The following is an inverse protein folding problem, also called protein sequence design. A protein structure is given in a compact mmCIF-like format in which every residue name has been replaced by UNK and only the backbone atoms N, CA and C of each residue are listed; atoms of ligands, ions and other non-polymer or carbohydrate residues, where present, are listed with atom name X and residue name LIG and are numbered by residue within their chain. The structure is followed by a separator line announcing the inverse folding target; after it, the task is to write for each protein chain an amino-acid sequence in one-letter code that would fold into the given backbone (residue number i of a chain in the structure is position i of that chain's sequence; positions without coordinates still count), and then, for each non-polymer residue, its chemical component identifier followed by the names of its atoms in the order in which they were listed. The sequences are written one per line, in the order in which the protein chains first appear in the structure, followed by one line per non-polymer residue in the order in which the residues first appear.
data_IF_335284223318
#
_entry.id   IF_335284223318
#
_cell.length_a   1.000
_cell.length_b   1.000
_cell.length_c   1.000
_cell.angle_alpha   90.00
_cell.angle_beta   90.00
_cell.angle_gamma   90.00
#
_symmetry.space_group_name_H-M   'P 1'
#
loop_
_entity.id
_entity.type
_entity.pdbx_description
1 polymer ?
#
# COMPACT_ATOMS: atom_id res chain seq x y z
N UNK A 1 57.84 28.85 -2.29
CA UNK A 1 58.40 29.77 -1.67
C UNK A 1 58.10 31.21 -2.34
N UNK A 2 56.66 31.87 -1.20
CA UNK A 2 56.66 33.12 -1.12
C UNK A 2 55.38 33.53 -0.01
N UNK A 3 55.68 34.46 1.25
CA UNK A 3 55.56 34.80 2.03
C UNK A 3 55.30 36.36 1.76
N UNK A 4 54.61 37.08 1.82
CA UNK A 4 53.82 38.57 2.64
C UNK A 4 52.52 38.32 2.54
N UNK A 5 52.05 38.69 3.77
CA UNK A 5 52.09 39.77 5.33
C UNK A 5 51.72 41.21 4.42
N UNK A 6 50.12 41.38 5.02
CA UNK A 6 49.59 42.61 6.05
C UNK A 6 48.76 42.44 6.44
N UNK A 7 47.91 42.05 7.81
CA UNK A 7 47.63 42.75 8.67
C UNK A 7 46.35 44.12 8.69
N UNK A 8 45.31 43.87 9.36
CA UNK A 8 44.43 44.65 9.50
C UNK A 8 43.11 44.46 10.46
N UNK A 9 43.39 44.43 12.40
CA UNK A 9 42.85 44.47 13.08
C UNK A 9 41.01 44.86 13.11
N UNK A 10 41.08 43.69 13.58
CA UNK A 10 39.85 43.86 14.71
C UNK A 10 38.87 44.75 15.33
N UNK A 11 37.18 44.34 14.82
CA UNK A 11 36.73 44.85 15.85
C UNK A 11 35.01 44.20 15.46
N UNK A 12 34.63 42.96 15.86
CA UNK A 12 33.44 43.02 17.29
C UNK A 12 32.20 42.78 16.66
N UNK A 13 30.97 42.01 17.18
CA UNK A 13 29.80 42.39 17.73
C UNK A 13 28.62 41.07 16.08
N UNK A 14 28.78 40.24 16.71
CA UNK A 14 27.52 39.38 16.30
C UNK A 14 26.75 39.28 15.11
N UNK A 15 25.68 38.23 14.72
CA UNK A 15 25.25 38.37 13.67
C UNK A 15 23.44 38.42 13.89
N UNK A 16 22.86 38.66 13.48
CA UNK A 16 21.35 38.69 13.97
C UNK A 16 20.74 39.23 13.14
N UNK A 17 19.72 38.19 12.33
CA UNK A 17 18.32 38.43 11.71
C UNK A 17 17.60 39.32 10.65
N UNK A 18 18.38 38.64 9.50
CA UNK A 18 16.91 38.83 8.75
C UNK A 18 15.47 38.56 9.13
N UNK A 19 14.55 39.16 9.23
CA UNK A 19 12.73 38.91 9.29
C UNK A 19 12.07 39.78 9.30
N UNK A 20 11.17 40.46 8.65
CA UNK A 20 9.92 40.58 8.52
C UNK A 20 9.86 41.94 8.15
N UNK A 21 9.43 42.92 7.26
CA UNK A 21 8.11 43.99 7.12
C UNK A 21 6.87 42.93 6.83
N UNK A 22 5.89 43.20 7.57
CA UNK A 22 4.26 43.86 6.98
C UNK A 22 3.57 43.33 8.40
N UNK A 23 2.37 44.54 8.43
CA UNK A 23 2.09 44.60 9.80
C UNK A 23 0.96 44.20 10.03
N UNK A 24 -0.09 43.70 10.68
CA UNK A 24 -1.73 43.31 10.73
C UNK A 24 -2.41 44.07 10.57
N UNK A 25 -3.40 43.32 10.00
CA UNK A 25 -4.60 44.28 9.71
C UNK A 25 -5.86 43.17 10.12
N UNK A 26 -7.27 43.30 11.34
CA UNK A 26 -7.86 42.68 12.15
C UNK A 26 -8.94 42.56 11.02
N UNK A 27 -9.71 41.40 12.15
CA UNK A 27 -11.01 40.59 11.19
C UNK A 27 -12.34 41.98 11.21
N UNK A 28 -12.82 41.86 10.16
CA UNK A 28 -14.30 42.69 9.95
C UNK A 28 -15.27 41.88 9.48
N UNK A 29 -15.94 41.69 10.34
CA UNK A 29 -17.97 40.71 9.61
C UNK A 29 -18.54 41.87 8.74
N UNK A 30 -19.21 40.93 7.61
CA UNK A 30 -20.15 41.67 6.75
C UNK A 30 -21.01 40.40 6.14
N UNK A 31 -22.04 40.36 6.67
CA UNK A 31 -23.47 39.65 6.07
C UNK A 31 -24.17 40.08 5.11
N UNK A 32 -24.59 39.70 3.96
CA UNK A 32 -25.86 39.91 4.04
C UNK A 32 -26.92 38.67 2.53
N UNK A 33 -27.89 38.03 2.98
CA UNK A 33 -28.62 37.18 2.49
C UNK A 33 -29.23 37.11 0.88
N UNK A 34 -29.42 36.24 0.49
CA UNK A 34 -30.62 35.67 -0.08
C UNK A 34 -30.99 34.32 -0.38
N UNK A 35 -32.21 34.14 0.17
CA UNK A 35 -33.18 32.66 -0.11
C UNK A 35 -32.83 31.64 -0.80
N UNK A 36 -33.27 30.49 -0.47
CA UNK A 36 -34.21 29.17 -0.83
C UNK A 36 -34.37 28.47 0.09
N UNK A 37 -35.56 28.62 1.30
CA UNK A 37 -36.25 27.72 1.76
C UNK A 37 -36.53 26.25 0.95
N UNK A 38 -35.97 24.95 1.92
CA UNK A 38 -36.61 24.83 3.03
C UNK A 38 -37.53 23.33 2.82
N UNK A 39 -37.72 22.05 3.59
CA UNK A 39 -36.77 21.92 5.22
C UNK A 39 -36.25 20.50 5.24
N UNK A 40 -35.51 20.14 6.36
CA UNK A 40 -35.73 19.61 7.68
C UNK A 40 -36.55 18.61 7.99
N UNK A 41 -36.42 17.47 8.24
CA UNK A 41 -35.47 16.83 9.54
C UNK A 41 -35.64 15.62 10.03
N UNK A 42 -34.68 14.78 9.95
CA UNK A 42 -34.09 14.10 11.63
C UNK A 42 -34.81 12.26 11.82
N UNK A 43 -33.80 11.44 10.90
CA UNK A 43 -33.20 10.40 11.32
C UNK A 43 -34.36 9.28 12.33
N UNK A 44 -34.15 7.75 12.39
CA UNK A 44 -32.55 7.28 12.70
C UNK A 44 -32.47 6.26 11.39
N UNK A 45 -31.01 5.41 11.08
CA UNK A 45 -30.30 4.04 11.29
C UNK A 45 -28.98 4.52 10.52
N UNK A 46 -28.18 3.78 11.17
CA UNK A 46 -27.17 3.36 10.89
C UNK A 46 -27.39 2.28 9.55
N UNK A 47 -25.80 2.80 8.87
CA UNK A 47 -24.83 1.82 8.48
C UNK A 47 -23.68 2.24 7.45
N UNK A 48 -22.59 1.75 7.80
CA UNK A 48 -21.34 1.78 6.78
C UNK A 48 -21.46 1.93 5.05
N UNK A 49 -20.47 2.63 4.85
CA UNK A 49 -19.50 2.35 3.90
C UNK A 49 -20.28 3.33 2.22
N UNK A 50 -19.36 4.46 1.74
CA UNK A 50 -19.29 4.82 0.68
C UNK A 50 -18.08 4.35 -0.16
N UNK A 51 -17.65 4.94 -1.70
CA UNK A 51 -18.34 5.93 -2.12
C UNK A 51 -17.96 5.54 -3.74
N UNK A 52 -19.03 6.53 -4.55
CA UNK A 52 -18.51 6.80 -6.04
C UNK A 52 -19.46 6.15 -6.97
N UNK A 53 -19.72 6.71 -8.02
CA UNK A 53 -19.59 8.40 -8.37
C UNK A 53 -20.37 7.99 -10.16
N UNK A 54 -21.15 8.96 -10.50
CA UNK A 54 -21.45 9.29 -12.22
C UNK A 54 -22.00 8.43 -12.54
N UNK A 55 -23.36 8.56 -13.77
CA UNK A 55 -23.70 9.34 -14.70
C UNK A 55 -23.49 8.25 -16.41
N UNK A 56 -24.49 8.07 -16.80
CA UNK A 56 -25.32 8.49 -18.07
C UNK A 56 -26.89 7.41 -18.49
N UNK A 57 -27.36 8.87 -18.83
CA UNK A 57 -28.68 8.80 -19.59
C UNK A 57 -29.33 7.55 -19.69
N UNK A 58 -30.43 7.83 -19.99
CA UNK A 58 -31.56 7.63 -20.66
C UNK A 58 -32.94 7.12 -20.30
N UNK A 59 -33.88 7.77 -20.53
CA UNK A 59 -35.52 7.46 -20.54
C UNK A 59 -35.80 5.90 -21.04
N UNK A 60 -36.67 5.77 -20.75
CA UNK A 60 -37.63 4.65 -21.05
C UNK A 60 -38.32 3.60 -20.47
N UNK A 61 -39.13 3.83 -19.51
CA UNK A 61 -40.47 2.66 -19.26
C UNK A 61 -40.78 1.08 -19.24
N UNK A 62 -40.16 0.17 -18.36
CA UNK A 62 -41.24 -0.16 -17.98
C UNK A 62 -41.21 -1.05 -16.41
N UNK A 63 -41.88 -1.15 -15.68
CA UNK A 63 -41.93 -1.74 -14.31
C UNK A 63 -42.23 -3.58 -14.80
N UNK A 64 -41.97 -3.86 -13.92
CA UNK A 64 -42.73 -5.75 -13.79
C UNK A 64 -42.01 -6.11 -12.87
N UNK A 65 -42.01 -6.54 -11.59
CA UNK A 65 -42.65 -7.59 -10.71
C UNK A 65 -43.47 -7.23 -9.45
N UNK A 66 -44.71 -7.07 -9.63
CA UNK A 66 -45.50 -6.82 -8.77
C UNK A 66 -46.67 -7.78 -9.43
N UNK A 67 -47.12 -8.79 -9.14
CA UNK A 67 -48.04 -9.87 -9.18
C UNK A 67 -49.09 -9.32 -8.94
N UNK A 68 -50.14 -9.72 -9.86
CA UNK A 68 -51.77 -10.06 -9.91
C UNK A 68 -52.17 -11.21 -10.64
N UNK A 69 -52.46 -12.17 -10.81
CA UNK A 69 -53.48 -12.89 -10.40
C UNK A 69 -54.63 -12.81 -11.44
N UNK A 70 -55.24 -13.67 -11.65
CA UNK A 70 -56.34 -14.01 -12.24
C UNK A 70 -56.63 -14.66 -13.71
N UNK A 71 -57.27 -15.44 -14.05
CA UNK A 71 -57.36 -16.04 -15.21
C UNK A 71 -56.55 -17.12 -16.14
N UNK A 72 -56.50 -18.38 -16.22
CA UNK A 72 -56.86 -19.39 -17.45
C UNK A 72 -57.55 -19.11 -18.29
N UNK A 73 -57.12 -18.63 -19.04
CA UNK A 73 -57.70 -18.52 -20.86
C UNK A 73 -56.55 -19.16 -21.17
N UNK A 74 -56.78 -20.65 -21.51
CA UNK A 74 -56.31 -21.55 -22.50
C UNK A 74 -57.04 -21.04 -23.97
N UNK A 75 -56.22 -20.26 -24.80
CA UNK A 75 -56.52 -20.08 -26.63
C UNK A 75 -55.39 -20.70 -26.72
N UNK A 76 -55.69 -22.43 -26.91
CA UNK A 76 -54.71 -22.85 -27.89
C UNK A 76 -55.34 -21.99 -29.50
N UNK A 77 -54.15 -21.68 -30.05
CA UNK A 77 -54.06 -21.31 -30.87
C UNK A 77 -53.52 -22.17 -32.41
N UNK A 78 -53.79 -22.80 -32.92
CA UNK A 78 -53.37 -23.98 -33.44
C UNK A 78 -54.41 -24.58 -34.71
N UNK A 79 -54.64 -24.77 -36.14
CA UNK A 79 -55.56 -24.70 -36.89
C UNK A 79 -55.95 -25.72 -36.93
N UNK A 80 -57.49 -25.93 -36.96
CA UNK A 80 -58.07 -27.73 -37.50
C UNK A 80 -58.14 -27.43 -38.57
N UNK A 81 -57.50 -28.54 -39.30
CA UNK A 81 -57.68 -28.73 -40.18
C UNK A 81 -59.11 -29.87 -40.75
N UNK A 82 -60.15 -29.49 -40.43
CA UNK A 82 -61.38 -30.70 -40.51
C UNK A 82 -61.26 -30.60 -41.99
N UNK A 83 -60.89 -31.92 -41.92
CA UNK A 83 -61.60 -32.59 -43.71
C UNK A 83 -63.22 -32.66 -43.49
N UNK A 84 -64.14 -32.00 -43.85
CA UNK A 84 -65.28 -32.35 -44.10
C UNK A 84 -65.49 -33.66 -45.27
N UNK A 85 -65.84 -34.40 -44.72
CA UNK A 85 -66.63 -35.49 -45.94
C UNK A 85 -67.80 -34.89 -46.07
N UNK A 86 -67.99 -34.64 -47.61
CA UNK A 86 -68.95 -34.96 -48.39
C UNK A 86 -69.52 -36.15 -48.11
N UNK A 87 -70.56 -36.13 -47.87
CA UNK A 87 -71.82 -37.47 -48.17
C UNK A 87 -72.03 -37.79 -49.70
N UNK A 88 -71.25 -38.72 -50.10
CA UNK A 88 -71.57 -39.28 -51.85
C UNK A 88 -72.88 -39.66 -51.98
N UNK A 89 -73.58 -38.67 -52.43
CA UNK A 89 -75.15 -39.24 -53.10
C UNK A 89 -75.21 -40.50 -54.58
N UNK A 90 -73.86 -40.80 -54.87
CA UNK A 90 -73.81 -41.88 -55.92
C UNK A 90 -74.22 -42.98 -55.66
N UNK A 91 -74.44 -43.81 -53.98
CA UNK A 91 -74.96 -45.28 -54.15
C UNK A 91 -76.01 -45.55 -54.07
N UNK A 92 -77.19 -44.30 -54.44
CA UNK A 92 -78.22 -44.99 -54.45
C UNK A 92 -78.87 -45.05 -55.63
N UNK A 93 -77.90 -44.55 -56.76
CA UNK A 93 -78.43 -44.74 -58.11
C UNK A 93 -77.98 -46.23 -58.88
N UNK A 94 -76.80 -46.64 -58.22
CA UNK A 94 -76.12 -47.95 -58.37
C UNK A 94 -77.20 -48.76 -58.00
N UNK A 95 -77.84 -48.93 -56.62
CA UNK A 95 -78.94 -49.65 -56.08
C UNK A 95 -79.91 -49.56 -56.74
N UNK A 96 -80.54 -48.80 -57.29
CA UNK A 96 -82.06 -48.52 -58.09
C UNK A 96 -81.62 -49.36 -59.84
N UNK A 97 -80.54 -49.23 -60.15
CA UNK A 97 -80.13 -50.05 -61.30
C UNK A 97 -80.67 -51.36 -61.52
N UNK A 98 -79.94 -52.04 -60.45
CA UNK A 98 -79.57 -53.38 -59.88
C UNK A 98 -80.96 -54.33 -59.38
N UNK A 99 -82.03 -53.28 -59.01
CA UNK A 99 -83.34 -53.81 -58.24
C UNK A 99 -84.51 -53.60 -59.41
N UNK A 100 -84.01 -52.64 -60.67
CA UNK A 100 -84.93 -53.01 -62.10
C UNK A 100 -84.41 -54.24 -62.58
N UNK A 101 -82.93 -54.43 -62.62
CA UNK A 101 -82.82 -55.97 -63.69
C UNK A 101 -83.04 -57.25 -63.11
N UNK A 102 -82.97 -57.27 -61.49
CA UNK A 102 -83.94 -58.01 -61.11
C UNK A 102 -85.62 -58.13 -60.89
N UNK A 103 -86.33 -57.31 -61.20
CA UNK A 103 -87.22 -57.23 -61.41
C UNK A 103 -87.66 -57.31 -63.20
N UNK A 104 -86.73 -57.07 -64.18
CA UNK A 104 -86.80 -57.93 -65.52
C UNK A 104 -86.84 -58.85 -65.38
N UNK A 105 -85.70 -59.50 -64.40
CA UNK A 105 -85.69 -61.03 -64.80
C UNK A 105 -86.51 -62.11 -63.83
N UNK A 106 -87.32 -61.39 -63.17
CA UNK A 106 -88.57 -62.04 -62.44
C UNK A 106 -89.81 -61.99 -63.50
N UNK A 107 -89.74 -61.31 -64.34
CA UNK A 107 -90.78 -61.01 -65.27
C UNK A 107 -90.70 -62.30 -66.62
N UNK A 108 -89.50 -62.55 -66.80
CA UNK A 108 -89.50 -63.66 -67.85
C UNK A 108 -89.74 -64.85 -67.38
N UNK A 109 -89.80 -65.11 -66.14
CA UNK A 109 -90.36 -66.82 -65.56
C UNK A 109 -91.96 -67.08 -65.31
N UNK A 110 -92.38 -65.91 -66.10
CA UNK A 110 -94.05 -65.82 -66.12
C UNK A 110 -94.55 -65.63 -66.55
N UNK A 111 -94.12 -65.64 -68.01
CA UNK A 111 -94.67 -65.78 -70.02
C UNK A 111 -94.19 -67.50 -69.57
N UNK A 112 -93.10 -68.27 -69.32
CA UNK A 112 -93.73 -69.72 -69.43
C UNK A 112 -94.68 -70.24 -68.46
N UNK A 113 -96.03 -70.02 -68.60
CA UNK A 113 -96.89 -70.55 -67.71
C UNK A 113 -97.36 -71.81 -68.24
N UNK A 114 -97.45 -73.09 -67.09
CA UNK A 114 -98.27 -73.78 -66.12
C UNK A 114 -98.75 -74.99 -67.89
N UNK A 115 -98.48 -74.50 -68.59
CA UNK A 115 -99.34 -75.84 -70.21
C UNK A 115 -98.27 -76.49 -69.74
N UNK A 116 -99.31 -78.01 -69.52
CA UNK A 116 -98.78 -79.30 -69.19
C UNK A 116 -98.26 -80.02 -70.53
N UNK A 117 -96.66 -79.90 -70.52
CA UNK A 117 -95.97 -80.09 -71.78
C UNK A 117 -95.95 -82.09 -72.07
N UNK A 118 -96.77 -82.17 -73.25
CA UNK A 118 -96.69 -83.41 -73.17
C UNK A 118 -95.11 -83.97 -73.56
N UNK A 119 -95.10 -85.27 -72.49
CA UNK A 119 -93.77 -85.70 -72.68
C UNK A 119 -93.29 -86.55 -74.37
N UNK A 120 -94.36 -87.23 -74.69
CA UNK A 120 -94.24 -87.85 -75.87
C UNK A 120 -94.55 -86.85 -77.70
N UNK A 121 -94.97 -85.46 -77.43
CA UNK A 121 -95.13 -85.01 -78.50
C UNK A 121 -93.14 -84.47 -78.18
N UNK A 122 -92.64 -83.79 -76.90
CA UNK A 122 -91.58 -83.48 -77.20
C UNK A 122 -90.43 -84.41 -77.52
N UNK A 123 -90.29 -85.77 -77.05
CA UNK A 123 -89.82 -87.10 -77.30
C UNK A 123 -89.52 -87.71 -78.89
N UNK A 124 -90.79 -87.30 -79.36
CA UNK A 124 -90.78 -87.04 -80.75
C UNK A 124 -90.09 -86.51 -81.40
N UNK A 125 -90.64 -84.99 -81.37
CA UNK A 125 -89.08 -84.12 -81.87
C UNK A 125 -87.86 -84.40 -81.66
N UNK A 126 -88.01 -84.54 -80.56
CA UNK A 126 -86.32 -84.84 -79.96
C UNK A 126 -85.93 -86.12 -81.21
N UNK A 127 -86.36 -86.94 -81.28
CA UNK A 127 -86.53 -88.22 -81.71
C UNK A 127 -86.62 -87.73 -83.45
N UNK A 128 -87.61 -87.14 -84.13
CA UNK A 128 -86.85 -86.16 -85.64
C UNK A 128 -86.00 -85.61 -85.51
N UNK A 129 -85.45 -84.46 -85.10
CA UNK A 129 -84.06 -83.83 -84.74
C UNK A 129 -83.07 -85.06 -84.76
N UNK A 130 -83.28 -86.27 -84.44
CA UNK A 130 -81.67 -87.32 -84.18
C UNK A 130 -81.59 -87.71 -85.40
N UNK A 131 -82.93 -88.10 -85.58
CA UNK A 131 -83.59 -88.91 -87.31
C UNK A 131 -82.74 -88.13 -88.54
N UNK A 132 -82.97 -86.91 -88.33
CA UNK A 132 -82.95 -85.69 -89.43
C UNK A 132 -80.57 -85.12 -89.18
N UNK A 133 -80.47 -85.20 -88.05
CA UNK A 133 -79.09 -85.21 -87.82
C UNK A 133 -78.16 -86.37 -88.14
N UNK A 134 -78.64 -87.30 -88.14
CA UNK A 134 -78.02 -88.86 -88.45
C UNK A 134 -78.17 -88.86 -90.25
N UNK A 135 -79.50 -88.73 -89.92
CA UNK A 135 -79.20 -88.80 -91.96
C UNK A 135 -78.16 -87.70 -92.85
N UNK A 136 -78.20 -86.82 -92.43
CA UNK A 136 -77.02 -85.44 -92.55
C UNK A 136 -75.53 -86.08 -92.44
N UNK A 137 -75.34 -86.88 -91.33
CA UNK A 137 -74.06 -87.48 -90.67
C UNK A 137 -73.58 -89.11 -91.40
N UNK A 138 -74.37 -89.80 -92.26
CA UNK A 138 -74.48 -90.85 -92.43
C UNK A 138 -73.13 -90.65 -94.02
N UNK A 139 -72.11 -91.74 -93.99
CA UNK A 139 -71.33 -91.59 -94.94
C UNK A 139 -71.24 -91.77 -96.66
N UNK A 140 -72.10 -91.92 -96.68
CA UNK A 140 -73.06 -92.24 -98.15
C UNK A 140 -73.18 -90.38 -98.61
N UNK A 141 -73.94 -89.57 -97.74
CA UNK A 141 -74.47 -87.93 -97.79
C UNK A 141 -73.26 -87.41 -98.20
N UNK A 142 -71.53 -88.24 -98.45
CA UNK A 142 -70.41 -86.89 -97.83
C UNK A 142 -70.05 -87.20 -99.30
N UNK A 143 -70.33 -88.28 -100.16
CA UNK A 143 -69.54 -88.03 -101.40
C UNK A 143 -70.17 -86.98 -102.84
N UNK A 144 -71.54 -86.13 -102.16
CA UNK A 144 -72.23 -85.18 -103.09
C UNK A 144 -71.37 -84.02 -103.46
N UNK A 145 -70.61 -84.13 -104.62
CA UNK A 145 -69.44 -82.80 -105.04
C UNK A 145 -70.18 -81.77 -104.36
N UNK A 146 -71.63 -81.19 -104.63
CA UNK A 146 -72.08 -80.04 -104.26
C UNK A 146 -72.27 -79.27 -102.52
N UNK A 147 -71.01 -80.27 -101.75
CA UNK A 147 -71.22 -79.63 -100.39
C UNK A 147 -69.50 -79.41 -100.11
N UNK A 148 -68.93 -78.88 -101.26
CA UNK A 148 -67.96 -78.30 -101.23
C UNK A 148 -67.87 -76.96 -100.65
N UNK A 149 -68.48 -76.00 -99.68
CA UNK A 149 -68.64 -75.10 -99.10
C UNK A 149 -67.11 -74.43 -99.11
N UNK A 150 -66.48 -73.88 -99.99
CA UNK A 150 -65.37 -72.39 -99.88
C UNK A 150 -64.75 -72.74 -98.80
N UNK A 151 -63.78 -72.82 -98.39
CA UNK A 151 -62.45 -72.88 -96.78
C UNK A 151 -61.01 -71.52 -97.25
N UNK A 152 -61.60 -71.05 -98.46
CA UNK A 152 -60.26 -69.91 -98.80
C UNK A 152 -60.90 -68.84 -98.20
N UNK A 153 -61.70 -68.51 -97.48
CA UNK A 153 -61.42 -67.02 -96.61
C UNK A 153 -61.05 -66.92 -95.10
N UNK A 154 -61.01 -68.14 -94.45
CA UNK A 154 -61.28 -68.11 -93.08
C UNK A 154 -59.48 -67.69 -92.55
N UNK A 155 -58.45 -67.55 -93.81
CA UNK A 155 -57.15 -67.75 -93.75
C UNK A 155 -56.67 -65.96 -93.87
N UNK A 156 -57.23 -65.23 -94.60
CA UNK A 156 -57.21 -64.22 -94.60
C UNK A 156 -57.76 -62.73 -93.28
N UNK A 157 -59.08 -63.79 -92.92
CA UNK A 157 -59.48 -63.15 -91.29
C UNK A 157 -58.74 -63.26 -90.50
N UNK A 158 -58.04 -64.50 -90.60
CA UNK A 158 -56.94 -64.98 -89.22
C UNK A 158 -56.11 -64.09 -89.09
N UNK A 159 -55.39 -64.09 -90.81
CA UNK A 159 -54.45 -62.90 -90.48
C UNK A 159 -54.35 -61.20 -90.20
N UNK A 160 -55.41 -61.01 -90.74
CA UNK A 160 -56.19 -59.35 -90.40
C UNK A 160 -55.92 -59.56 -88.63
N UNK A 161 -56.54 -60.68 -87.54
CA UNK A 161 -56.67 -60.56 -86.49
C UNK A 161 -55.31 -60.39 -86.00
N UNK A 162 -54.39 -61.13 -86.38
CA UNK A 162 -52.90 -61.99 -86.19
C UNK A 162 -52.34 -60.11 -86.01
N UNK A 163 -52.23 -59.12 -87.26
CA UNK A 163 -52.01 -58.08 -87.57
C UNK A 163 -52.41 -57.09 -86.54
N UNK A 164 -53.67 -57.25 -86.42
CA UNK A 164 -54.62 -55.85 -85.28
C UNK A 164 -53.61 -56.59 -84.12
N UNK A 165 -53.46 -57.66 -83.38
CA UNK A 165 -53.53 -57.95 -82.20
C UNK A 165 -52.15 -57.74 -81.89
N UNK A 166 -51.27 -57.99 -82.93
CA UNK A 166 -49.74 -56.94 -83.08
C UNK A 166 -49.51 -55.76 -82.90
N UNK A 167 -50.21 -55.09 -83.71
CA UNK A 167 -50.48 -54.04 -83.73
C UNK A 167 -50.54 -53.31 -82.40
N UNK A 168 -51.13 -54.10 -81.73
CA UNK A 168 -52.25 -53.85 -80.07
C UNK A 168 -50.97 -54.03 -78.91
N UNK A 169 -50.31 -55.16 -79.10
CA UNK A 169 -48.93 -55.37 -78.35
C UNK A 169 -47.93 -54.72 -78.90
N UNK A 170 -47.50 -53.95 -80.01
CA UNK A 170 -46.10 -52.92 -79.79
C UNK A 170 -47.16 -51.82 -79.59
N UNK A 171 -48.25 -51.19 -79.45
CA UNK A 171 -49.01 -50.07 -78.91
C UNK A 171 -48.67 -50.25 -77.27
N UNK A 172 -49.25 -51.00 -76.92
CA UNK A 172 -49.50 -51.39 -75.38
C UNK A 172 -47.91 -51.74 -74.90
N UNK A 173 -47.40 -52.02 -75.37
CA UNK A 173 -45.66 -52.30 -74.86
C UNK A 173 -45.03 -50.51 -75.36
N UNK A 174 -45.57 -49.57 -76.08
CA UNK A 174 -44.85 -48.15 -76.17
C UNK A 174 -45.40 -47.79 -74.77
N UNK A 175 -46.82 -47.66 -75.08
CA UNK A 175 -47.97 -46.86 -73.86
C UNK A 175 -47.27 -47.36 -72.07
N UNK A 176 -46.82 -48.80 -71.87
CA UNK A 176 -46.30 -49.01 -71.06
C UNK A 176 -45.01 -48.32 -70.23
N UNK A 177 -44.27 -48.54 -71.78
CA UNK A 177 -42.68 -48.27 -71.67
C UNK A 177 -42.44 -46.61 -71.65
N UNK A 178 -43.17 -46.15 -72.25
CA UNK A 178 -43.49 -44.61 -71.96
C UNK A 178 -43.85 -44.11 -70.43
N UNK A 179 -44.86 -44.67 -70.23
CA UNK A 179 -45.45 -44.45 -68.66
C UNK A 179 -44.46 -44.87 -67.54
N UNK A 180 -43.27 -46.28 -67.61
CA UNK A 180 -42.64 -46.36 -67.06
C UNK A 180 -41.43 -45.64 -66.79
N UNK A 181 -40.63 -45.07 -68.10
CA UNK A 181 -39.83 -44.34 -67.98
C UNK A 181 -40.40 -42.66 -67.28
N UNK A 182 -41.71 -41.96 -67.42
CA UNK A 182 -42.15 -41.13 -66.60
C UNK A 182 -41.69 -41.45 -65.09
N UNK A 183 -42.29 -42.63 -64.95
CA UNK A 183 -42.17 -43.34 -63.22
C UNK A 183 -41.21 -43.30 -62.94
N UNK A 184 -40.31 -43.77 -63.21
CA UNK A 184 -38.89 -43.49 -63.27
C UNK A 184 -37.77 -42.09 -63.31
N UNK A 185 -38.17 -41.27 -63.89
CA UNK A 185 -38.10 -39.96 -64.02
C UNK A 185 -38.45 -39.09 -62.81
N UNK A 186 -40.03 -39.45 -62.49
CA UNK A 186 -40.46 -39.16 -61.14
C UNK A 186 -40.17 -39.36 -59.51
N UNK A 187 -39.40 -40.90 -59.68
CA UNK A 187 -39.01 -41.33 -58.56
C UNK A 187 -37.29 -41.08 -58.25
N UNK A 188 -36.67 -40.57 -59.72
CA UNK A 188 -35.01 -40.12 -59.44
C UNK A 188 -35.26 -38.60 -58.76
N UNK A 189 -36.12 -37.76 -59.47
CA UNK A 189 -36.13 -36.43 -59.45
C UNK A 189 -36.39 -36.34 -57.43
N UNK A 190 -37.70 -37.30 -56.80
CA UNK A 190 -38.20 -37.50 -56.02
C UNK A 190 -36.55 -37.75 -54.70
N UNK A 191 -35.70 -38.66 -55.46
CA UNK A 191 -33.98 -39.03 -54.86
C UNK A 191 -33.60 -38.52 -54.87
N UNK A 192 -33.35 -37.16 -55.98
CA UNK A 192 -32.13 -36.48 -56.07
C UNK A 192 -32.92 -35.41 -54.68
N UNK A 193 -34.27 -34.96 -54.85
CA UNK A 193 -34.49 -33.64 -53.95
C UNK A 193 -34.45 -34.26 -52.51
N UNK A 194 -34.73 -35.37 -52.30
CA UNK A 194 -34.53 -35.62 -51.12
C UNK A 194 -32.88 -35.90 -50.50
N UNK A 195 -31.97 -36.33 -51.40
CA UNK A 195 -30.45 -36.10 -51.26
C UNK A 195 -30.18 -34.61 -51.22
N UNK A 196 -30.88 -33.67 -51.90
CA UNK A 196 -30.28 -32.00 -51.75
C UNK A 196 -30.56 -32.23 -50.36
N UNK A 197 -31.90 -32.07 -49.79
CA UNK A 197 -32.29 -31.94 -48.78
C UNK A 197 -31.36 -32.54 -47.34
N UNK A 198 -31.36 -33.64 -47.47
CA UNK A 198 -30.10 -34.10 -46.32
C UNK A 198 -28.92 -33.65 -46.38
N UNK A 199 -28.11 -33.40 -47.40
CA UNK A 199 -26.96 -32.48 -47.51
C UNK A 199 -27.28 -31.53 -46.52
N UNK A 200 -28.58 -30.35 -47.19
CA UNK A 200 -28.62 -29.12 -46.89
C UNK A 200 -28.46 -29.53 -44.98
N UNK A 201 -29.43 -30.61 -44.67
CA UNK A 201 -29.75 -30.80 -43.41
C UNK A 201 -28.34 -31.04 -42.46
N UNK A 202 -27.80 -31.75 -43.32
CA UNK A 202 -26.15 -32.38 -42.65
C UNK A 202 -25.01 -30.28 -42.29
N UNK A 203 -25.41 -29.36 -43.54
CA UNK A 203 -24.40 -28.63 -44.05
C UNK A 203 -25.10 -27.84 -42.57
N UNK A 204 -26.47 -27.15 -42.56
CA UNK A 204 -26.36 -26.74 -41.44
C UNK A 204 -26.61 -27.03 -40.11
N UNK A 205 -26.32 -28.67 -39.56
CA UNK A 205 -25.71 -29.04 -38.60
C UNK A 205 -24.36 -28.78 -38.38
N UNK A 206 -23.42 -29.13 -39.21
CA UNK A 206 -21.93 -28.46 -38.91
C UNK A 206 -21.68 -27.01 -38.96
N UNK A 207 -22.56 -26.57 -39.62
CA UNK A 207 -22.39 -24.67 -39.37
C UNK A 207 -22.91 -24.58 -38.19
N UNK A 208 -24.30 -24.75 -37.49
CA UNK A 208 -24.67 -24.56 -35.92
C UNK A 208 -23.63 -25.29 -35.25
N UNK A 209 -22.65 -26.21 -35.46
CA UNK A 209 -21.69 -26.87 -34.43
C UNK A 209 -20.39 -26.16 -34.50
N UNK A 210 -20.22 -25.34 -35.49
CA UNK A 210 -18.77 -24.48 -36.01
C UNK A 210 -19.50 -23.40 -35.04
N UNK A 211 -20.74 -22.47 -35.43
CA UNK A 211 -21.04 -21.58 -35.16
C UNK A 211 -20.58 -21.82 -32.81
N UNK A 212 -21.43 -22.67 -32.77
CA UNK A 212 -21.15 -23.37 -30.45
C UNK A 212 -19.94 -22.74 -30.48
N UNK A 213 -19.01 -24.11 -31.06
CA UNK A 213 -17.66 -23.95 -30.75
C UNK A 213 -17.00 -22.66 -30.76
N UNK A 214 -17.05 -22.05 -31.92
CA UNK A 214 -16.55 -20.73 -31.77
C UNK A 214 -17.23 -19.68 -31.19
N UNK A 215 -18.66 -19.36 -30.27
CA UNK A 215 -19.17 -18.71 -29.34
C UNK A 215 -18.05 -19.24 -27.86
N UNK A 216 -18.13 -20.65 -27.30
CA UNK A 216 -17.41 -21.28 -26.65
C UNK A 216 -15.95 -20.95 -26.47
N UNK A 217 -14.95 -21.29 -27.77
CA UNK A 217 -14.05 -20.77 -28.08
C UNK A 217 -13.30 -19.29 -27.81
N UNK A 218 -14.46 -17.86 -27.93
CA UNK A 218 -14.31 -16.69 -27.55
C UNK A 218 -14.90 -16.64 -26.19
N UNK A 219 -15.84 -17.43 -25.47
CA UNK A 219 -16.21 -16.99 -23.95
C UNK A 219 -15.09 -17.62 -23.12
N UNK A 220 -14.48 -18.84 -23.92
CA UNK A 220 -13.47 -19.29 -23.01
C UNK A 220 -11.83 -18.51 -23.27
N UNK A 221 -11.84 -17.44 -23.97
CA UNK A 221 -10.49 -16.50 -24.41
C UNK A 221 -10.71 -15.21 -23.21
N UNK A 222 -12.34 -14.93 -23.22
CA UNK A 222 -12.82 -14.00 -22.37
C UNK A 222 -12.37 -14.10 -20.94
N UNK A 223 -12.95 -15.44 -20.28
CA UNK A 223 -12.38 -16.17 -19.17
C UNK A 223 -11.30 -15.77 -19.08
N UNK A 224 -10.46 -16.34 -19.91
CA UNK A 224 -8.96 -16.60 -19.58
C UNK A 224 -8.58 -14.88 -19.34
N UNK A 225 -8.84 -13.90 -20.24
CA UNK A 225 -8.34 -12.75 -19.95
C UNK A 225 -8.69 -11.90 -18.91
N UNK A 226 -9.60 -12.17 -18.33
CA UNK A 226 -10.15 -11.77 -17.17
C UNK A 226 -10.00 -12.05 -15.91
N UNK A 227 -9.49 -13.48 -15.91
CA UNK A 227 -8.79 -14.06 -14.85
C UNK A 227 -7.07 -13.39 -14.40
N UNK A 228 -6.37 -13.44 -15.95
CA UNK A 228 -4.90 -13.01 -16.44
C UNK A 228 -5.03 -11.62 -15.07
N UNK A 229 -6.23 -10.66 -15.79
CA UNK A 229 -6.41 -9.73 -15.05
C UNK A 229 -6.50 -9.37 -13.44
N UNK A 230 -7.23 -10.48 -13.04
CA UNK A 230 -7.79 -10.39 -11.97
C UNK A 230 -6.12 -10.97 -11.03
N UNK A 231 -5.39 -12.11 -11.47
CA UNK A 231 -4.24 -12.47 -11.37
C UNK A 231 -3.12 -11.12 -11.40
N UNK A 232 -3.23 -10.49 -11.94
CA UNK A 232 -2.35 -9.06 -11.94
C UNK A 232 -2.66 -8.30 -11.22
N UNK A 233 -3.62 -7.88 -10.91
CA UNK A 233 -4.85 -6.77 -10.03
C UNK A 233 -3.97 -7.59 -8.35
N UNK A 234 -4.16 -8.64 -8.34
CA UNK A 234 -3.76 -9.19 -6.73
C UNK A 234 -2.34 -8.98 -7.04
N UNK A 235 -1.39 -9.09 -8.10
CA UNK A 235 -0.01 -9.00 -7.87
C UNK A 235 0.48 -7.46 -7.39
N UNK A 236 -0.13 -6.67 -8.28
CA UNK A 236 -0.11 -5.01 -7.69
C UNK A 236 -0.51 -4.98 -6.59
N UNK A 237 -1.33 -5.58 -6.18
CA UNK A 237 -1.93 -5.34 -4.52
C UNK A 237 -0.86 -5.66 -3.76
N UNK A 238 -0.42 -7.09 -3.86
CA UNK A 238 0.60 -7.39 -2.67
C UNK A 238 2.01 -6.55 -3.02
N UNK A 239 2.27 -6.12 -3.76
CA UNK A 239 3.77 -5.81 -4.45
C UNK A 239 3.75 -4.36 -3.47
N UNK A 240 2.16 -3.13 -3.43
CA UNK A 240 2.16 -2.23 -3.00
C UNK A 240 1.88 -2.06 -1.47
N UNK A 241 1.25 -3.86 -0.69
CA UNK A 241 1.39 -4.14 0.50
C UNK A 241 3.08 -4.33 1.30
N UNK A 242 3.76 -5.10 0.27
CA UNK A 242 5.08 -5.45 0.86
C UNK A 242 5.81 -4.24 0.68
N UNK A 243 5.64 -2.92 -0.46
CA UNK A 243 6.64 -1.55 -0.66
C UNK A 243 5.83 -1.01 0.62
N UNK A 244 4.71 -0.41 1.15
CA UNK A 244 4.29 -0.29 2.02
C UNK A 244 4.83 -0.39 3.34
N UNK A 245 4.53 -1.93 4.09
CA UNK A 245 5.47 -2.73 4.91
C UNK A 245 7.13 -2.55 5.19
N UNK A 246 7.61 -2.30 3.54
CA UNK A 246 9.39 -2.45 3.98
C UNK A 246 9.56 -0.64 4.20
N UNK A 247 8.61 0.29 3.91
CA UNK A 247 8.75 1.74 4.00
C UNK A 247 8.72 1.93 5.60
N UNK A 248 7.10 1.05 6.33
CA UNK A 248 7.09 1.34 7.50
C UNK A 248 8.26 0.86 8.26
N UNK A 249 9.18 -0.31 8.26
CA UNK A 249 9.75 -0.96 9.07
C UNK A 249 11.48 0.05 8.95
N UNK A 250 11.22 0.84 7.48
CA UNK A 250 12.47 1.56 7.44
C UNK A 250 12.30 2.71 8.37
N UNK A 251 10.77 3.36 8.39
CA UNK A 251 10.76 4.34 9.02
C UNK A 251 10.79 4.33 10.37
N UNK A 252 10.84 3.01 10.96
CA UNK A 252 10.52 2.20 12.70
C UNK A 252 12.19 2.86 13.07
N UNK A 253 12.95 1.98 11.85
CA UNK A 253 13.83 1.98 12.15
C UNK A 253 14.72 3.06 12.67
N UNK A 254 14.77 4.14 11.38
CA UNK A 254 15.34 5.59 11.28
C UNK A 254 14.84 5.97 12.83
N UNK A 255 13.75 6.06 13.26
CA UNK A 255 13.36 6.62 14.40
C UNK A 255 14.04 6.22 15.85
N UNK A 256 14.40 4.77 15.39
CA UNK A 256 15.30 4.20 16.85
C UNK A 256 16.35 4.20 16.43
N UNK A 257 17.25 4.27 15.61
CA UNK A 257 18.47 5.45 14.99
C UNK A 257 18.60 6.69 15.61
N UNK A 258 17.71 7.62 14.94
CA UNK A 258 18.01 8.93 15.80
C UNK A 258 17.42 8.83 17.19
N UNK A 259 16.85 8.19 18.35
CA UNK A 259 16.28 7.71 19.40
C UNK A 259 18.05 7.55 20.44
N UNK A 260 18.68 6.81 19.32
CA UNK A 260 19.88 6.36 19.91
C UNK A 260 20.97 7.21 19.62
N UNK A 261 20.89 7.94 18.90
CA UNK A 261 21.85 8.90 18.28
C UNK A 261 21.79 10.21 19.36
N UNK A 262 20.21 10.83 19.61
CA UNK A 262 19.86 11.46 20.58
C UNK A 262 20.53 11.18 22.45
N UNK A 263 20.28 10.03 22.44
CA UNK A 263 20.89 8.96 24.05
C UNK A 263 22.79 9.50 23.60
N UNK A 264 23.22 9.09 22.83
CA UNK A 264 25.09 9.02 22.67
C UNK A 264 25.36 10.47 22.77
N UNK A 265 24.21 12.06 21.95
CA UNK A 265 24.71 13.03 22.15
C UNK A 265 24.42 13.54 23.58
N UNK A 266 23.45 13.05 24.28
CA UNK A 266 23.10 13.21 25.90
C UNK A 266 24.04 12.73 26.69
N UNK A 267 24.64 11.53 26.48
CA UNK A 267 25.72 11.41 27.48
C UNK A 267 26.90 11.76 26.98
N UNK A 268 27.37 11.98 25.93
CA UNK A 268 28.57 12.70 25.72
C UNK A 268 28.46 14.67 26.56
N UNK A 269 27.37 15.06 26.14
CA UNK A 269 26.73 15.91 27.33
C UNK A 269 27.08 15.83 28.77
N UNK A 270 26.56 14.79 29.28
CA UNK A 270 26.80 14.32 30.46
C UNK A 270 28.19 14.60 30.69
N UNK A 271 29.08 13.77 30.43
CA UNK A 271 30.44 13.33 30.26
C UNK A 271 31.50 14.73 30.19
N UNK A 272 30.93 15.38 29.87
CA UNK A 272 31.63 16.35 29.76
C UNK A 272 31.04 17.99 30.44
N UNK A 273 29.75 17.82 30.81
CA UNK A 273 29.63 18.57 32.72
C UNK A 273 30.41 17.62 33.41
N UNK A 274 30.56 16.62 33.32
CA UNK A 274 30.92 16.08 34.43
C UNK A 274 32.66 16.18 34.40
N UNK A 275 33.31 15.86 33.46
CA UNK A 275 34.42 16.62 33.14
C UNK A 275 34.89 17.97 33.60
N UNK A 276 34.30 18.81 33.36
CA UNK A 276 33.85 20.55 33.80
C UNK A 276 34.14 20.66 34.84
N UNK A 277 32.67 20.04 35.65
CA UNK A 277 33.29 19.89 37.07
C UNK A 277 34.04 19.28 38.19
N UNK A 278 34.44 17.87 37.58
CA UNK A 278 36.05 17.97 38.14
C UNK A 278 37.01 19.04 37.78
N UNK A 279 37.11 19.61 36.80
CA UNK A 279 38.13 20.37 36.44
C UNK A 279 38.08 21.62 37.32
N UNK A 280 36.81 22.14 37.53
CA UNK A 280 36.47 22.78 38.41
C UNK A 280 36.65 22.84 40.03
N UNK A 281 35.92 21.58 40.35
CA UNK A 281 36.22 21.32 41.93
C UNK A 281 38.31 21.34 42.30
N UNK A 282 38.78 20.89 41.33
CA UNK A 282 40.13 20.59 41.14
C UNK A 282 41.29 21.94 41.69
N UNK A 283 40.48 22.37 40.42
CA UNK A 283 40.89 24.11 40.73
C UNK A 283 40.06 25.03 41.66
N UNK A 284 39.09 24.66 42.25
CA UNK A 284 38.34 25.32 43.71
C UNK A 284 39.51 25.12 44.78
N UNK A 285 39.76 23.52 44.62
CA UNK A 285 40.93 22.80 45.62
C UNK A 285 42.62 23.56 45.77
N UNK A 286 43.08 23.79 44.76
CA UNK A 286 44.71 24.01 44.89
C UNK A 286 44.22 25.73 44.70
N UNK A 287 43.12 26.43 44.29
CA UNK A 287 42.93 27.53 45.17
C UNK A 287 42.98 27.54 46.86
N UNK A 288 41.96 26.77 47.36
CA UNK A 288 42.13 26.63 48.72
C UNK A 288 43.37 26.77 49.21
N UNK A 289 43.95 25.31 48.87
CA UNK A 289 45.67 25.25 49.20
C UNK A 289 46.11 26.30 49.62
N UNK A 290 46.33 27.37 48.31
CA UNK A 290 47.02 28.51 48.12
C UNK A 290 46.61 29.45 49.75
N UNK A 291 45.15 29.54 49.52
CA UNK A 291 45.05 30.38 50.58
C UNK A 291 45.19 30.09 51.86
N UNK A 292 45.43 29.02 51.96
CA UNK A 292 45.74 28.02 53.73
C UNK A 292 47.80 28.13 53.79
N UNK A 293 48.29 27.99 52.85
CA UNK A 293 49.55 28.06 52.42
C UNK A 293 50.26 29.76 52.38
N UNK A 294 49.30 30.47 52.33
CA UNK A 294 48.97 32.08 52.06
C UNK A 294 48.97 32.56 53.66
N UNK A 295 48.00 31.88 54.18
CA UNK A 295 47.50 32.03 55.36
C UNK A 295 48.79 31.71 56.46
N UNK A 296 49.56 30.78 56.38
CA UNK A 296 50.28 30.37 57.22
C UNK A 296 51.44 31.06 56.93
N UNK A 297 52.06 31.28 55.93
CA UNK A 297 53.19 32.39 55.37
C UNK A 297 53.23 34.03 56.60
N UNK A 298 51.66 34.29 55.76
CA UNK A 298 51.20 35.82 56.95
C UNK A 298 51.75 35.23 58.35
N UNK A 299 51.18 34.15 58.95
CA UNK A 299 51.26 33.98 60.48
C UNK A 299 52.39 33.54 60.89
N UNK A 300 53.25 33.16 59.68
CA UNK A 300 55.44 33.35 59.99
C UNK A 300 55.62 34.45 60.00
N UNK A 301 55.13 35.16 58.89
CA UNK A 301 56.15 36.57 58.89
C UNK A 301 55.19 37.79 59.86
N UNK A 302 54.31 37.35 60.82
CA UNK A 302 54.24 38.31 61.55
C UNK A 302 54.34 37.44 63.15
N UNK A 303 55.04 36.50 63.52
CA UNK A 303 55.27 35.68 64.32
C UNK A 303 57.16 36.64 64.35
N UNK A 304 57.51 36.40 63.05
CA UNK A 304 59.06 37.14 62.80
C UNK A 304 59.15 38.18 63.04
N UNK A 305 58.09 39.24 62.82
CA UNK A 305 58.29 40.22 62.99
C UNK A 305 58.24 41.36 64.51
N UNK A 306 57.37 39.85 64.92
CA UNK A 306 57.57 40.36 66.61
C UNK A 306 58.78 39.72 67.32
N UNK A 307 58.90 38.59 66.48
CA UNK A 307 60.31 38.37 67.20
C UNK A 307 61.50 39.32 67.16
N UNK A 308 61.46 39.62 65.84
CA UNK A 308 62.28 40.95 65.47
C UNK A 308 62.09 41.60 66.30
N UNK A 309 60.56 42.42 66.54
CA UNK A 309 60.68 43.89 67.67
C UNK A 309 61.14 43.67 69.00
N UNK A 310 60.86 42.21 69.16
CA UNK A 310 61.32 41.85 70.55
C UNK A 310 62.93 41.81 70.72
N UNK A 311 63.54 41.07 70.18
CA UNK A 311 64.74 41.19 70.08
C UNK A 311 65.60 42.81 69.74
N UNK A 312 64.97 43.66 69.06
CA UNK A 312 65.24 44.65 68.78
C UNK A 312 65.24 45.79 70.42
N UNK A 313 64.01 45.75 71.10
CA UNK A 313 63.71 46.29 72.71
C UNK A 313 64.82 45.79 72.74
N UNK A 314 64.97 44.54 73.50
CA UNK A 314 66.36 43.62 74.06
C UNK A 314 67.14 44.02 74.02
N UNK A 315 67.83 44.54 72.54
CA UNK A 315 68.98 45.07 72.49
C UNK A 315 69.40 46.40 73.26
N UNK A 316 67.94 46.99 72.56
CA UNK A 316 67.87 48.36 73.12
C UNK A 316 67.98 48.94 74.62
N UNK A 317 67.29 47.53 75.39
CA UNK A 317 67.41 48.09 77.11
C UNK A 317 68.79 47.56 77.23
N UNK A 318 69.67 46.26 77.07
CA UNK A 318 71.05 45.96 77.14
C UNK A 318 71.52 46.99 76.64
N UNK A 319 71.80 47.92 75.82
CA UNK A 319 72.54 49.40 75.10
C UNK A 319 72.37 50.70 76.15
N UNK A 320 70.69 51.01 76.58
CA UNK A 320 70.49 51.86 77.94
C UNK A 320 70.79 51.19 79.03
N UNK A 321 70.97 49.65 79.33
CA UNK A 321 71.53 49.25 80.97
C UNK A 321 73.05 49.85 80.42
N UNK A 322 73.88 49.59 79.82
CA UNK A 322 75.39 49.60 79.63
C UNK A 322 75.78 51.27 79.25
N UNK A 323 75.44 51.66 78.72
CA UNK A 323 75.16 53.57 79.14
C UNK A 323 74.62 53.87 80.19
N UNK A 324 73.64 53.50 80.90
CA UNK A 324 73.41 53.42 82.29
C UNK A 324 74.94 53.25 82.87
N UNK A 325 75.54 52.34 83.00
CA UNK A 325 76.62 51.71 83.91
C UNK A 325 77.71 52.30 83.53
N UNK A 326 78.03 52.63 82.18
CA UNK A 326 79.11 53.57 81.51
C UNK A 326 78.92 55.21 82.36
N UNK A 327 77.87 55.75 82.37
CA UNK A 327 77.60 57.06 83.03
C UNK A 327 77.84 57.09 84.77
N UNK A 328 77.58 56.13 85.16
CA UNK A 328 77.94 55.98 86.86
C UNK A 328 79.30 55.41 86.87
N UNK A 329 79.72 54.59 86.45
CA UNK A 329 81.43 54.69 86.07
C UNK A 329 82.09 55.95 85.61
N UNK A 330 81.84 56.82 84.94
CA UNK A 330 82.48 58.07 84.82
C UNK A 330 81.98 58.95 86.06
N UNK A 331 80.69 59.24 87.10
CA UNK A 331 80.42 60.10 87.40
C UNK A 331 81.06 59.57 88.74
N UNK A 332 81.17 57.85 89.13
CA UNK A 332 82.57 57.86 90.45
C UNK A 332 83.56 57.57 89.94
N UNK A 333 84.45 58.19 88.74
CA UNK A 333 85.54 58.41 88.68
C UNK A 333 86.12 59.89 88.72
N UNK A 334 84.58 60.52 88.33
CA UNK A 334 84.83 61.92 88.57
C UNK A 334 84.53 62.56 90.30
N UNK A 335 84.10 61.71 90.83
CA UNK A 335 83.86 62.03 92.64
C UNK A 335 85.38 61.93 92.95
N UNK A 336 86.06 60.25 92.64
CA UNK A 336 86.90 59.89 92.83
C UNK A 336 88.53 60.86 92.84
N UNK A 337 88.22 61.35 91.74
CA UNK A 337 89.07 62.18 90.80
C UNK A 337 88.87 63.94 91.49
N UNK A 338 88.11 64.05 92.16
CA UNK A 338 87.46 65.10 93.28
C UNK A 338 88.11 64.73 94.44
N UNK A 339 87.80 63.78 95.05
CA UNK A 339 89.09 63.73 96.57
C UNK A 339 90.08 63.46 95.87
N UNK A 340 90.74 62.75 95.00
CA UNK A 340 92.21 62.56 95.04
C UNK A 340 92.68 64.50 94.90
N UNK A 341 92.09 65.50 93.98
CA UNK A 341 92.56 66.74 93.83
C UNK A 341 92.06 67.49 95.58
N UNK A 342 91.71 66.77 96.29
CA UNK A 342 91.22 67.58 97.42
C UNK A 342 92.44 67.30 98.28
N UNK A 343 92.61 65.78 98.23
CA UNK A 343 93.31 65.41 99.32
C UNK A 343 95.49 65.91 98.58
N UNK A 344 95.56 66.38 97.60
CA UNK A 344 96.43 67.26 96.63
C UNK A 344 96.74 68.54 97.12
N UNK A 345 95.49 69.34 97.28
CA UNK A 345 95.56 70.31 97.91
C UNK A 345 95.50 70.87 99.09
N UNK A 346 95.35 69.63 99.94
CA UNK A 346 95.37 69.25 101.35
C UNK A 346 97.08 69.47 101.66
N UNK A 347 97.66 67.94 100.69
CA UNK A 347 99.28 67.92 101.05
C UNK A 347 100.25 69.08 100.56
N UNK A 348 99.61 69.74 99.14
CA UNK A 348 100.23 71.19 99.04
C UNK A 348 100.00 72.26 99.84
N UNK A 349 98.80 72.59 100.86
CA UNK A 349 98.40 73.36 102.53
C UNK A 349 99.15 72.83 102.99
N UNK A 350 99.35 71.90 103.72
CA UNK A 350 100.12 71.31 104.70
C UNK A 350 102.05 71.17 104.47
N UNK A 351 102.65 71.40 103.15
CA UNK A 351 103.38 71.42 102.52
C UNK A 351 104.08 73.02 102.82
N UNK A 352 103.25 73.92 101.91
CA UNK A 352 103.48 75.61 102.29
C UNK A 352 103.11 76.02 104.20
N UNK A 353 102.51 75.24 104.62
CA UNK A 353 102.40 75.44 106.50
C UNK A 353 104.32 74.86 107.43
N UNK A 354 104.31 73.89 106.28
CA UNK A 354 105.88 73.27 106.81
C UNK A 354 106.87 74.28 106.61
N UNK A 355 107.06 74.97 105.35
CA UNK A 355 107.81 75.91 104.91
C UNK A 355 107.77 77.07 105.52
N UNK A 356 106.61 77.51 105.96
CA UNK A 356 106.48 78.83 106.74
C UNK A 356 106.43 78.65 108.17
N UNK A 357 106.69 77.58 108.59
CA UNK A 357 107.03 77.44 110.32
C UNK A 357 108.90 76.96 110.18
N UNK A 358 109.48 76.64 109.19
CA UNK A 358 111.13 76.72 108.65
C UNK A 358 111.52 77.96 108.39
N UNK A 359 110.59 78.58 107.73
CA UNK A 359 111.31 80.00 107.35
C UNK A 359 111.18 81.07 108.55
N UNK A 360 110.10 81.10 109.47
CA UNK A 360 109.75 81.56 110.56
C UNK A 360 111.03 81.18 111.82
N UNK A 361 111.48 79.84 111.82
CA UNK A 361 112.51 79.48 112.42
C UNK A 361 113.97 80.04 112.24
N UNK A 362 114.06 80.08 110.84
CA UNK A 362 115.74 81.13 109.96
C UNK A 362 115.30 82.53 110.69
N UNK A 363 114.42 82.82 110.36
CA UNK A 363 114.04 84.51 110.66
C UNK A 363 114.48 84.60 112.22
N UNK A 364 113.77 84.02 113.02
CA UNK A 364 114.42 83.46 114.42
C UNK A 364 115.80 83.16 115.30
N UNK A 365 116.25 82.73 114.59
CA UNK A 365 117.78 82.20 113.97
C UNK A 365 118.34 83.53 113.86
N UNK A 366 118.21 84.08 112.85
CA UNK A 366 118.95 85.40 111.98
C UNK A 366 118.68 86.81 113.34
N UNK A 367 117.42 86.72 113.69
CA UNK A 367 117.52 87.63 114.98
C UNK A 367 118.48 87.39 116.21
N UNK A 368 118.29 85.96 116.11
CA UNK A 368 119.15 85.37 117.82
C UNK A 368 120.62 85.69 117.43
N UNK A 369 121.41 85.39 116.10
CA UNK A 369 122.83 85.45 115.60
C UNK A 369 122.63 87.42 115.69
N UNK A 370 122.38 87.99 115.48
CA UNK A 370 122.09 89.55 115.37
C UNK A 370 122.46 90.00 116.89
N UNK A 371 121.45 89.37 117.74
CA UNK A 371 121.84 89.59 118.81
C UNK A 371 122.81 89.27 119.63
N UNK A 372 123.45 87.75 119.43
CA UNK A 372 124.85 87.59 119.72
C UNK A 372 126.14 88.49 119.51
N UNK A 373 125.99 88.68 118.00
CA UNK A 373 126.77 89.86 117.26
C UNK A 373 126.85 91.07 117.41
N UNK A 374 125.61 91.58 118.26
CA UNK A 374 125.53 92.61 118.66
C UNK A 374 126.21 93.08 120.18
N UNK A 375 126.12 91.93 121.37
CA UNK A 375 126.77 91.76 122.13
C UNK A 375 128.39 91.43 121.92
N UNK A 376 128.74 90.94 121.26
CA UNK A 376 129.83 90.42 121.10
C UNK A 376 130.55 91.98 120.44
N UNK A 377 129.79 92.82 120.69
CA UNK A 377 130.39 94.13 119.29
C UNK A 377 130.59 94.90 120.78
N UNK A 378 130.09 94.63 121.97
CA UNK A 378 129.68 95.23 123.31
C UNK A 378 131.24 94.95 124.33
N UNK A 379 131.58 93.62 123.95
CA UNK A 379 132.86 93.02 124.99
C UNK A 379 134.59 93.37 124.27
N UNK A 380 134.59 94.40 123.52
CA UNK A 380 136.08 94.70 123.40
C UNK A 380 136.23 96.23 123.37
N UNK A 381 136.06 96.41 124.28
CA UNK A 381 136.94 98.66 125.07
C UNK A 381 137.44 97.78 126.16
N UNK A 382 138.81 97.80 126.16
CA UNK A 382 139.67 97.70 127.20
C UNK A 382 139.84 99.17 127.73
N UNK A 383 140.46 99.08 129.35
CA UNK A 383 140.88 100.28 130.72
C UNK A 383 139.48 101.50 131.08
N UNK A 384 139.55 101.06 132.24
CA UNK A 384 140.15 100.82 133.55
C UNK A 384 140.36 99.69 134.50
#
# INVERSE_FOLDING_TARGET
MSIRSATGSQASRRPVSVYHAVAPSSPSSGSYHSSRSGPELILPRTTYAEPYDYDLESYGSRSSDGGSGIREEHHSTGPHTSTCHQPHDGFEEIRSHMRRLEEDVAHTRQEWGDGEIDTHDMLSRIANYRRGLDMIATPDACRDPLLKLRFDGVDDTLKELEAEASVRKTREQEELETARKEAERRENEMREEWERRQYYLREKATEKERIRNEKEAKEAKKKKKAEEEKQKRIIKEQKRKDHNAKFEAAMKETKRLAKEEEKRKEEQRIQEKKKAYEKRSSREEAARKRDMQRKAADKQAKEADEEARYRKKVTEEEKRYLARKNHQTKAKAALGGREEESRKRERERAKAFAKKVVDDRDKKLERELKKLKDKEKLGYVDDD
#
